data_IF_489064987478
#
_entry.id   IF_489064987478
#
_cell.length_a   1.000
_cell.length_b   1.000
_cell.length_c   1.000
_cell.angle_alpha   90.00
_cell.angle_beta   90.00
_cell.angle_gamma   90.00
#
_symmetry.space_group_name_H-M   'P 1'
#
loop_
_entity.id
_entity.type
_entity.pdbx_description
1 polymer ?
#
# COMPACT_ATOMS: atom_id res chain seq x y z
N UNK A 1 17.71 -13.35 -1.91
CA UNK A 1 15.67 -12.88 -1.73
C UNK A 1 15.69 -12.51 -3.42
N UNK A 2 15.07 -14.15 -4.75
CA UNK A 2 14.97 -13.64 -5.49
C UNK A 2 14.34 -12.35 -5.55
N UNK A 3 14.45 -11.11 -6.48
CA UNK A 3 13.26 -10.21 -7.17
C UNK A 3 12.49 -10.66 -8.58
N UNK A 4 11.14 -10.68 -8.53
CA UNK A 4 10.71 -11.15 -9.66
C UNK A 4 11.19 -10.85 -10.82
N UNK A 5 11.13 -11.79 -11.98
CA UNK A 5 12.10 -11.25 -12.86
C UNK A 5 10.80 -10.74 -14.09
N UNK A 6 11.89 -9.63 -14.58
CA UNK A 6 10.74 -8.70 -15.74
C UNK A 6 9.79 -9.65 -16.49
N UNK A 7 10.30 -10.62 -16.81
CA UNK A 7 8.82 -11.38 -17.52
C UNK A 7 7.81 -11.91 -16.85
N UNK A 8 7.80 -12.49 -15.26
CA UNK A 8 7.08 -12.36 -13.90
C UNK A 8 5.98 -10.99 -14.22
N UNK A 9 7.21 -9.90 -13.74
CA UNK A 9 6.35 -8.63 -13.22
C UNK A 9 5.35 -8.21 -15.01
N UNK A 10 5.40 -8.91 -16.37
CA UNK A 10 4.95 -8.35 -17.21
C UNK A 10 3.55 -9.38 -17.33
N UNK A 11 3.44 -10.33 -16.98
CA UNK A 11 2.60 -11.17 -16.81
C UNK A 11 1.66 -11.50 -15.36
N UNK A 12 2.12 -10.92 -14.15
CA UNK A 12 1.48 -9.96 -13.08
C UNK A 12 1.02 -8.81 -13.55
N UNK A 13 0.88 -7.94 -14.25
CA UNK A 13 0.47 -7.00 -14.90
C UNK A 13 -0.76 -7.32 -15.69
N UNK A 14 -0.17 -7.95 -16.68
CA UNK A 14 -1.69 -8.64 -17.72
C UNK A 14 -2.71 -9.10 -16.90
N UNK A 15 -2.24 -10.40 -15.99
CA UNK A 15 -2.88 -10.71 -15.20
C UNK A 15 -3.25 -10.04 -13.53
N UNK A 16 -3.45 -8.71 -13.59
CA UNK A 16 -3.57 -8.06 -12.96
C UNK A 16 -4.89 -8.10 -11.85
N UNK A 17 -6.12 -8.44 -12.95
CA UNK A 17 -7.29 -8.61 -12.26
C UNK A 17 -7.63 -10.00 -11.48
N UNK A 18 -6.20 -10.82 -12.01
CA UNK A 18 -6.75 -12.25 -11.48
C UNK A 18 -5.84 -12.42 -10.12
N UNK A 19 -5.07 -11.49 -9.87
CA UNK A 19 -4.09 -11.96 -8.72
C UNK A 19 -4.30 -10.75 -7.66
N UNK A 20 -5.29 -11.56 -6.32
CA UNK A 20 -4.96 -11.33 -5.46
C UNK A 20 -3.64 -11.12 -4.54
N UNK A 21 -3.47 -9.78 -4.32
CA UNK A 21 -2.76 -9.08 -3.79
C UNK A 21 -2.47 -9.55 -2.15
N UNK A 22 -1.63 -10.59 -1.94
CA UNK A 22 -1.47 -11.01 -0.52
C UNK A 22 -0.90 -9.72 0.86
N UNK A 23 -1.15 -9.70 1.53
CA UNK A 23 -0.76 -8.47 2.82
C UNK A 23 0.93 -8.75 2.55
N UNK A 24 1.42 -9.83 3.05
CA UNK A 24 3.00 -10.10 3.08
C UNK A 24 3.87 -9.36 1.77
N UNK A 25 3.04 -9.84 0.79
CA UNK A 25 3.62 -8.95 -0.71
C UNK A 25 3.44 -7.58 -0.97
N UNK A 26 2.60 -7.35 -0.45
CA UNK A 26 2.23 -5.64 -0.71
C UNK A 26 3.28 -4.92 0.19
N UNK A 27 3.55 -5.55 1.21
CA UNK A 27 4.40 -5.07 2.62
C UNK A 27 5.64 -5.62 2.16
N UNK A 28 5.89 -6.10 1.41
CA UNK A 28 7.46 -6.79 0.81
C UNK A 28 8.02 -5.70 -0.11
N UNK A 29 7.44 -4.86 -0.90
CA UNK A 29 7.56 -4.31 -1.57
C UNK A 29 7.20 -2.90 -1.26
N UNK A 30 6.13 -2.51 -1.00
CA UNK A 30 5.72 -1.23 -0.77
C UNK A 30 6.34 -0.45 0.48
N UNK A 31 7.07 -1.29 1.54
CA UNK A 31 7.59 -0.74 2.71
C UNK A 31 9.15 -1.05 2.81
N UNK A 32 9.88 -0.14 3.51
CA UNK A 32 10.87 -0.19 3.67
C UNK A 32 11.42 0.15 4.86
N UNK A 33 10.86 0.64 5.68
CA UNK A 33 10.98 0.28 7.38
C UNK A 33 9.52 0.55 8.15
N UNK A 34 9.69 0.15 9.67
CA UNK A 34 8.59 -0.38 10.24
C UNK A 34 8.03 0.46 9.99
N UNK A 35 7.88 1.97 9.83
CA UNK A 35 6.99 3.19 9.59
C UNK A 35 5.95 2.90 9.13
N UNK A 36 6.46 2.41 7.59
CA UNK A 36 5.70 2.22 6.31
C UNK A 36 4.87 1.38 6.55
N UNK A 37 5.11 0.19 7.14
CA UNK A 37 4.65 -1.33 7.84
C UNK A 37 3.05 -0.08 8.73
N UNK A 38 3.46 0.15 9.69
CA UNK A 38 2.65 0.86 10.27
C UNK A 38 1.46 1.64 10.21
N UNK A 39 2.38 2.25 8.86
CA UNK A 39 1.18 3.13 7.99
C UNK A 39 0.32 2.14 7.11
N UNK A 40 1.19 1.33 6.55
CA UNK A 40 0.12 0.43 5.59
C UNK A 40 -1.02 -0.02 6.33
N UNK A 41 -0.86 -0.51 7.95
CA UNK A 41 -1.80 -1.33 8.53
C UNK A 41 -2.82 -0.27 9.44
N UNK A 42 -2.47 1.06 9.53
CA UNK A 42 -3.56 2.20 10.24
C UNK A 42 -4.45 2.48 8.42
N UNK A 43 -4.08 2.07 7.35
CA UNK A 43 -4.54 2.58 6.32
C UNK A 43 -5.77 1.61 6.15
N UNK A 44 -5.49 0.50 6.56
CA UNK A 44 -5.72 -1.08 6.31
C UNK A 44 -7.04 -1.06 7.36
N UNK A 45 -6.56 -0.74 8.77
CA UNK A 45 -7.48 -0.94 9.79
C UNK A 45 -8.91 0.32 9.97
N UNK A 46 -8.16 1.81 9.18
CA UNK A 46 -9.34 2.81 8.76
C UNK A 46 -10.24 2.07 8.10
N UNK A 47 -10.01 1.35 6.89
CA UNK A 47 -10.69 0.87 5.78
C UNK A 47 -10.93 1.68 4.97
N UNK A 48 -12.43 1.58 4.30
CA UNK A 48 -13.17 2.77 3.32
C UNK A 48 -12.87 4.51 4.26
N UNK A 49 -12.88 4.94 5.48
CA UNK A 49 -13.13 5.87 6.08
C UNK A 49 -12.20 6.24 5.56
N UNK A 50 -10.55 6.21 5.44
CA UNK A 50 -9.62 6.42 5.48
C UNK A 50 -8.89 7.30 6.75
N UNK A 51 -7.69 8.01 6.83
CA UNK A 51 -7.36 8.56 7.63
C UNK A 51 -6.39 10.09 6.79
N UNK A 52 -6.64 11.52 7.75
CA UNK A 52 -5.45 12.61 7.58
C UNK A 52 -4.41 12.23 7.68
N UNK A 53 -3.60 12.68 7.20
CA UNK A 53 -1.90 12.75 7.17
C UNK A 53 -1.39 13.02 8.84
N UNK A 54 -2.68 14.17 9.68
CA UNK A 54 -2.70 14.75 11.36
C UNK A 54 -2.52 13.45 11.86
N UNK A 55 -3.47 12.58 11.72
CA UNK A 55 -3.83 11.35 12.41
C UNK A 55 -3.58 10.19 11.96
N UNK A 56 -2.21 9.88 10.79
CA UNK A 56 -1.61 9.10 10.55
C UNK A 56 -0.28 9.51 11.53
N UNK A 57 0.37 10.96 11.84
CA UNK A 57 1.27 11.06 12.45
C UNK A 57 1.50 10.76 14.14
N UNK A 58 -0.01 11.35 14.53
CA UNK A 58 -0.02 11.30 15.70
C UNK A 58 -0.18 9.84 16.03
N UNK A 59 -0.66 8.84 15.40
CA UNK A 59 -0.80 7.48 15.66
C UNK A 59 0.47 6.76 15.20
N UNK A 60 1.57 7.41 14.84
CA UNK A 60 3.01 6.78 14.20
C UNK A 60 4.38 7.23 15.24
N UNK A 61 3.76 8.51 15.56
CA UNK A 61 5.08 9.39 16.38
C UNK A 61 5.64 10.06 15.31
N UNK A 62 5.58 10.54 14.06
CA UNK A 62 5.90 11.00 13.04
C UNK A 62 5.44 12.50 12.33
N UNK A 63 6.46 13.23 11.75
CA UNK A 63 5.72 14.54 11.37
C UNK A 63 4.89 14.14 10.45
N UNK A 64 3.81 14.93 10.14
CA UNK A 64 2.82 14.93 9.43
C UNK A 64 3.11 15.11 7.87
N UNK A 65 4.35 15.83 7.62
CA UNK A 65 4.84 16.24 6.09
C UNK A 65 5.55 14.54 5.94
N UNK A 66 6.04 13.94 6.98
CA UNK A 66 6.59 12.63 6.26
C UNK A 66 5.64 11.89 6.22
N UNK A 67 4.52 11.91 6.42
CA UNK A 67 3.08 10.77 6.01
C UNK A 67 3.21 10.77 4.43
N UNK A 68 3.02 12.13 3.49
CA UNK A 68 2.54 11.97 2.53
C UNK A 68 3.93 11.77 1.80
N UNK A 69 5.25 11.87 2.51
CA UNK A 69 6.18 11.68 1.23
C UNK A 69 6.74 10.04 1.26
N UNK A 70 6.03 9.60 2.45
CA UNK A 70 6.25 7.76 2.60
C UNK A 70 5.19 7.01 1.77
N UNK A 71 4.05 7.15 1.72
CA UNK A 71 2.87 7.35 0.97
C UNK A 71 3.18 7.54 -0.67
N UNK A 72 4.21 8.27 -0.95
CA UNK A 72 4.34 8.52 -2.38
C UNK A 72 5.45 7.93 -2.59
N UNK A 73 6.39 7.28 -1.79
CA UNK A 73 7.57 6.25 -1.85
C UNK A 73 6.91 5.19 -2.13
N UNK A 74 5.99 4.28 -1.20
CA UNK A 74 5.20 3.33 -1.42
C UNK A 74 4.68 2.65 -2.27
N UNK A 75 4.14 3.78 -3.16
CA UNK A 75 3.28 4.12 -4.09
C UNK A 75 4.53 3.74 -5.68
N UNK A 76 5.30 4.44 -5.31
CA UNK A 76 6.39 4.85 -6.00
C UNK A 76 7.08 3.36 -6.51
N UNK A 77 7.14 2.51 -5.42
CA UNK A 77 7.99 0.97 -5.41
C UNK A 77 6.73 0.22 -6.06
N UNK A 78 5.41 0.04 -5.83
CA UNK A 78 4.52 -0.90 -5.81
C UNK A 78 4.18 -0.60 -7.50
N UNK A 79 4.03 1.16 -7.94
CA UNK A 79 4.37 1.17 -9.60
C UNK A 79 5.34 1.04 -10.35
N UNK A 80 6.04 0.61 -9.95
CA UNK A 80 7.71 0.00 -10.29
C UNK A 80 7.37 -1.75 -10.50
N UNK A 81 6.84 -2.04 -9.28
CA UNK A 81 6.67 -3.75 -9.60
C UNK A 81 5.80 -3.92 -10.23
N UNK A 82 4.65 -3.33 -10.00
CA UNK A 82 3.31 -4.07 -11.11
C UNK A 82 2.31 -2.80 -11.80
N UNK A 83 3.00 -1.82 -11.59
CA UNK A 83 2.31 -0.38 -12.54
C UNK A 83 0.93 -0.15 -11.56
N UNK A 84 1.17 -0.28 -10.32
CA UNK A 84 -0.36 -0.24 -9.81
C UNK A 84 0.63 0.99 -8.75
N UNK A 85 -0.87 1.94 -7.66
CA UNK A 85 -0.62 2.62 -6.96
C UNK A 85 -1.32 2.10 -5.57
N UNK A 86 -0.95 1.76 -4.65
CA UNK A 86 -1.55 1.01 -3.69
C UNK A 86 -2.59 1.83 -2.82
N UNK A 87 -1.94 3.03 -2.79
CA UNK A 87 -2.60 4.42 -2.24
C UNK A 87 -3.12 5.63 -2.31
N UNK A 88 -4.25 6.01 -2.06
CA UNK A 88 -5.02 6.69 -2.66
C UNK A 88 -5.06 8.02 -1.65
N UNK A 89 -5.87 9.24 -2.32
CA UNK A 89 -5.73 10.36 -1.53
C UNK A 89 -7.28 10.62 -2.08
N UNK A 90 -8.47 11.11 -1.11
CA UNK A 90 -9.37 11.45 -0.78
C UNK A 90 -9.70 12.43 -0.20
N UNK A 91 -9.98 13.85 -0.85
CA UNK A 91 -9.79 15.31 -0.29
C UNK A 91 -9.25 15.30 0.38
N UNK A 92 -9.01 15.27 2.09
CA UNK A 92 -8.17 15.61 2.90
C UNK A 92 -7.53 13.69 3.62
N UNK A 93 -7.86 12.85 3.09
CA UNK A 93 -7.42 11.72 3.87
C UNK A 93 -7.00 10.59 2.68
N UNK A 94 -6.23 9.96 3.66
CA UNK A 94 -5.67 8.50 2.33
C UNK A 94 -6.13 7.07 2.66
N UNK A 95 -6.27 6.46 1.65
CA UNK A 95 -6.71 5.55 1.56
C UNK A 95 -6.65 4.35 0.86
N UNK A 96 -6.67 2.71 1.14
CA UNK A 96 -6.47 1.98 0.32
C UNK A 96 -7.34 2.08 -0.66
N UNK A 97 -6.63 1.66 -1.71
CA UNK A 97 -7.75 1.18 -2.81
C UNK A 97 -8.52 0.10 -2.84
N UNK A 98 -9.85 0.43 -3.27
CA UNK A 98 -11.20 -0.52 -3.33
C UNK A 98 -10.18 -2.25 -3.72
N UNK A 99 -9.84 -2.06 -4.52
CA UNK A 99 -9.15 -3.46 -5.18
C UNK A 99 -8.14 -4.50 -3.61
N UNK A 100 -7.54 -3.40 -3.46
CA UNK A 100 -6.27 -4.25 -2.43
C UNK A 100 -7.19 -4.14 -0.76
N UNK A 101 -8.13 -3.33 -0.71
CA UNK A 101 -9.04 -3.71 0.73
C UNK A 101 -10.14 -4.66 0.11
N UNK A 102 -10.12 -5.34 -0.77
CA UNK A 102 -11.18 -6.40 -1.07
C UNK A 102 -10.01 -8.03 -0.90
N UNK A 103 -8.84 -7.68 -1.60
CA UNK A 103 -7.96 -8.67 -1.22
C UNK A 103 -7.36 -9.31 0.10
N UNK A 104 -7.11 -7.91 0.67
CA UNK A 104 -6.85 -8.37 2.12
C UNK A 104 -8.04 -8.88 2.98
N UNK A 105 -9.08 -8.35 2.76
CA UNK A 105 -10.69 -8.90 3.47
C UNK A 105 -10.62 -10.63 2.89
N UNK A 106 -10.20 -11.10 1.50
CA UNK A 106 -10.26 -12.20 0.99
C UNK A 106 -9.42 -12.96 1.38
N UNK A 107 -8.05 -12.79 1.76
CA UNK A 107 -6.76 -13.80 2.02
C UNK A 107 -7.14 -13.66 3.65
N UNK A 108 -8.08 -13.05 4.60
CA UNK A 108 -8.57 -13.88 5.96
C UNK A 108 -9.24 -15.04 5.88
N UNK A 109 -9.93 -15.58 5.01
CA UNK A 109 -10.81 -16.55 4.93
C UNK A 109 -9.97 -17.83 4.63
#
# INVERSE_FOLDING_TARGET
>A
MRRIDRRTRMLAAGLRELFMLGEDYVSMVACQDEIDVALLNALRDAGATGLQSGELAAQLDINHRDVSRRIFRMNKRMEQEISENIIEKHGHKWKLISRLRRDFAAARR
#
